data_IF_685272477175
#
_entry.id   IF_685272477175
#
_cell.length_a   1.000
_cell.length_b   1.000
_cell.length_c   1.000
_cell.angle_alpha   90.00
_cell.angle_beta   90.00
_cell.angle_gamma   90.00
#
_symmetry.space_group_name_H-M   'P 1'
#
loop_
_entity.id
_entity.type
_entity.pdbx_description
1 polymer ?
#
# COMPACT_ATOMS: atom_id res chain seq x y z
N UNK A 1 -80.09 -17.44 19.68
CA UNK A 1 -79.10 -17.02 18.67
C UNK A 1 -77.94 -16.26 19.25
N UNK A 2 -76.92 -15.99 19.26
CA UNK A 2 -75.21 -14.72 19.23
C UNK A 2 -74.51 -15.60 20.26
N UNK A 3 -74.02 -16.67 20.45
CA UNK A 3 -72.97 -17.13 20.70
C UNK A 3 -71.89 -18.01 19.72
N UNK A 4 -72.20 -17.90 18.33
CA UNK A 4 -71.68 -18.77 17.72
C UNK A 4 -70.48 -18.25 16.55
N UNK A 5 -71.07 -16.29 16.61
CA UNK A 5 -69.90 -15.47 15.35
C UNK A 5 -69.05 -14.97 16.56
N UNK A 6 -68.90 -14.86 17.53
CA UNK A 6 -67.59 -14.38 18.70
C UNK A 6 -66.39 -15.40 18.66
N UNK A 7 -66.92 -16.82 18.43
CA UNK A 7 -65.85 -17.26 18.21
C UNK A 7 -65.17 -17.38 16.92
N UNK A 8 -66.09 -17.33 15.57
CA UNK A 8 -65.35 -17.04 14.38
C UNK A 8 -64.56 -16.09 14.33
N UNK A 9 -64.88 -14.77 14.61
CA UNK A 9 -64.87 -12.94 14.70
C UNK A 9 -62.82 -13.61 15.48
N UNK A 10 -62.73 -13.84 16.49
CA UNK A 10 -61.83 -14.61 17.46
C UNK A 10 -60.83 -15.43 16.76
N UNK A 11 -61.25 -16.66 16.01
CA UNK A 11 -60.31 -16.97 14.48
C UNK A 11 -59.76 -16.59 13.86
N UNK A 12 -60.66 -15.78 12.83
CA UNK A 12 -59.89 -14.96 12.14
C UNK A 12 -59.06 -13.86 12.31
N UNK A 13 -59.52 -13.00 13.83
CA UNK A 13 -58.46 -12.34 14.17
C UNK A 13 -57.04 -12.81 14.96
N UNK A 14 -56.79 -14.32 15.05
CA UNK A 14 -55.45 -15.19 15.31
C UNK A 14 -54.89 -15.68 13.93
N UNK A 15 -55.69 -15.60 12.95
CA UNK A 15 -54.98 -16.21 11.75
C UNK A 15 -54.51 -15.06 10.65
N UNK A 16 -55.37 -13.81 11.12
CA UNK A 16 -54.36 -12.41 10.96
C UNK A 16 -53.37 -11.94 11.45
N UNK A 17 -53.26 -12.30 13.08
CA UNK A 17 -51.88 -11.68 13.81
C UNK A 17 -51.09 -12.61 12.93
N UNK A 18 -51.13 -14.03 12.73
CA UNK A 18 -50.04 -14.88 12.45
C UNK A 18 -49.75 -14.88 10.90
N UNK A 19 -50.17 -14.38 9.84
CA UNK A 19 -49.74 -13.74 8.87
C UNK A 19 -48.87 -12.84 8.62
N UNK A 20 -48.76 -12.00 9.72
CA UNK A 20 -48.10 -10.56 10.53
C UNK A 20 -46.45 -10.85 10.42
N UNK A 21 -46.27 -11.82 10.56
CA UNK A 21 -44.90 -12.73 11.17
C UNK A 21 -44.06 -13.10 10.32
N UNK A 22 -44.59 -13.26 9.26
CA UNK A 22 -43.86 -14.02 8.31
C UNK A 22 -43.28 -13.05 7.17
N UNK A 23 -42.99 -11.83 7.64
CA UNK A 23 -41.92 -10.73 6.49
C UNK A 23 -41.27 -10.23 6.86
N UNK A 24 -40.00 -10.53 8.20
CA UNK A 24 -39.14 -9.89 8.34
C UNK A 24 -37.69 -11.03 7.78
N UNK A 25 -38.06 -10.55 6.87
CA UNK A 25 -36.46 -10.78 5.88
C UNK A 25 -35.59 -10.09 6.76
N UNK A 26 -34.80 -10.37 7.58
CA UNK A 26 -33.60 -9.97 7.94
C UNK A 26 -32.84 -10.35 6.34
N UNK A 27 -32.92 -9.09 5.63
CA UNK A 27 -31.23 -9.17 5.15
C UNK A 27 -30.49 -8.59 5.53
N UNK A 28 -29.32 -9.37 6.46
CA UNK A 28 -28.08 -9.40 6.52
C UNK A 28 -27.78 -9.41 5.31
N UNK A 29 -27.50 -7.98 4.90
CA UNK A 29 -26.37 -7.45 4.06
C UNK A 29 -25.43 -8.07 4.43
N UNK A 30 -24.52 -9.34 4.00
CA UNK A 30 -23.21 -9.55 3.99
C UNK A 30 -22.48 -8.40 3.53
N UNK A 31 -21.96 -7.01 4.80
CA UNK A 31 -21.15 -6.40 4.53
C UNK A 31 -19.81 -6.94 3.59
N UNK A 32 -19.67 -7.12 2.77
CA UNK A 32 -18.32 -7.74 1.60
C UNK A 32 -17.33 -7.19 3.08
N UNK A 33 -16.32 -7.45 3.43
CA UNK A 33 -15.25 -6.86 4.65
C UNK A 33 -14.55 -6.53 3.47
N UNK A 34 -14.78 -5.43 2.85
CA UNK A 34 -13.17 -4.59 1.62
C UNK A 34 -12.02 -5.39 2.48
N UNK A 35 -11.12 -6.05 2.58
CA UNK A 35 -9.85 -6.35 3.40
C UNK A 35 -8.60 -5.46 2.38
N UNK A 36 -8.71 -4.46 2.96
CA UNK A 36 -7.79 -3.67 1.93
C UNK A 36 -6.67 -4.45 1.64
N UNK A 37 -6.51 -4.66 0.18
CA UNK A 37 -5.56 -5.39 -0.71
C UNK A 37 -4.46 -4.61 -0.36
N UNK A 38 -3.49 -5.16 0.44
CA UNK A 38 -2.14 -4.79 0.53
C UNK A 38 -1.37 -4.70 -0.91
N UNK A 39 -1.31 -3.79 -1.68
CA UNK A 39 -0.92 -3.59 -3.00
C UNK A 39 1.22 -3.26 -2.57
N UNK A 40 1.96 -4.61 -3.58
CA UNK A 40 3.22 -4.52 -3.93
C UNK A 40 3.56 -3.45 -5.11
N UNK A 41 4.70 -2.61 -5.11
CA UNK A 41 4.76 -2.24 -6.56
C UNK A 41 6.83 -2.64 -6.28
N UNK A 42 7.71 -3.56 -7.54
CA UNK A 42 8.88 -3.52 -7.20
C UNK A 42 9.35 -2.30 -8.48
N UNK A 43 10.65 -1.96 -7.40
CA UNK A 43 11.46 -1.13 -8.65
C UNK A 43 12.90 -1.95 -8.37
N UNK A 44 13.62 -2.04 -9.63
CA UNK A 44 14.72 -2.81 -9.45
C UNK A 44 15.99 -1.74 -10.02
N UNK A 45 16.96 -2.04 -9.42
CA UNK A 45 18.17 -0.96 -9.74
C UNK A 45 19.18 -1.81 -10.12
N UNK A 46 19.65 -1.50 -11.55
CA UNK A 46 20.01 -2.74 -12.44
C UNK A 46 21.74 -1.45 -12.61
N UNK A 47 22.90 -2.60 -13.27
CA UNK A 47 24.02 -2.31 -13.39
C UNK A 47 24.68 -0.73 -14.35
N UNK A 48 23.65 -1.01 -15.27
CA UNK A 48 23.89 -0.07 -16.46
C UNK A 48 23.27 1.53 -15.89
N UNK A 49 23.30 1.92 -14.21
CA UNK A 49 22.75 2.89 -14.06
C UNK A 49 20.65 3.57 -14.23
N UNK A 50 20.27 1.87 -14.79
CA UNK A 50 18.52 1.85 -14.78
C UNK A 50 17.67 1.63 -13.64
N UNK A 51 16.73 2.27 -13.72
CA UNK A 51 15.88 2.15 -12.80
C UNK A 51 14.29 1.65 -13.37
N UNK A 52 13.91 0.59 -12.70
CA UNK A 52 12.79 -0.04 -13.81
C UNK A 52 11.67 -0.44 -12.73
N UNK A 53 10.58 0.10 -12.60
CA UNK A 53 10.15 1.30 -13.70
C UNK A 53 10.88 2.60 -13.04
N UNK A 54 11.09 3.82 -14.09
CA UNK A 54 12.05 4.49 -13.79
C UNK A 54 10.84 5.97 -13.42
N UNK A 55 9.73 5.50 -13.85
CA UNK A 55 8.45 6.05 -12.85
C UNK A 55 7.41 5.50 -12.94
N UNK A 56 6.67 5.37 -11.56
CA UNK A 56 5.91 4.38 -10.78
C UNK A 56 4.83 4.70 -10.29
N UNK A 57 3.45 4.68 -11.25
CA UNK A 57 2.16 5.13 -10.66
C UNK A 57 1.74 4.82 -9.80
N UNK A 58 1.19 4.65 -8.50
CA UNK A 58 0.45 3.54 -7.52
C UNK A 58 -0.71 4.62 -6.96
N UNK A 59 -1.12 3.49 -6.40
CA UNK A 59 -2.41 3.86 -5.74
C UNK A 59 -2.11 4.60 -4.09
N UNK A 60 -2.80 4.88 -2.78
CA UNK A 60 -2.36 5.12 -1.97
C UNK A 60 -2.55 4.26 -0.98
N UNK A 61 -1.44 3.35 -0.04
CA UNK A 61 -1.59 2.21 0.72
C UNK A 61 -0.52 0.98 0.06
N UNK A 62 -0.05 1.36 -0.98
CA UNK A 62 0.75 1.04 -1.63
C UNK A 62 2.44 0.94 -1.29
N UNK A 63 3.11 -0.25 -0.77
CA UNK A 63 3.72 -0.52 -0.54
C UNK A 63 4.63 -0.49 -2.03
N UNK A 64 5.99 0.65 -2.16
CA UNK A 64 7.09 0.19 -2.98
C UNK A 64 8.46 -0.23 -2.29
N UNK A 65 9.12 -1.13 -3.14
CA UNK A 65 10.38 -2.11 -3.00
C UNK A 65 11.40 -2.25 -3.90
N UNK A 66 12.23 -1.46 -3.23
CA UNK A 66 13.24 -1.45 -4.23
C UNK A 66 14.00 -3.01 -4.06
N UNK A 67 15.00 -3.16 -5.43
CA UNK A 67 15.76 -4.53 -5.08
C UNK A 67 16.81 -3.94 -5.70
N UNK A 68 18.22 -3.92 -5.52
CA UNK A 68 19.41 -3.75 -5.69
C UNK A 68 19.90 -5.28 -6.63
N UNK A 69 19.95 -4.91 -7.97
CA UNK A 69 20.37 -6.00 -8.85
C UNK A 69 21.66 -5.79 -9.23
N UNK A 70 22.41 -4.58 -8.70
CA UNK A 70 23.79 -3.34 -9.49
C UNK A 70 24.89 -4.78 -8.35
N UNK A 71 26.01 -4.70 -9.03
CA UNK A 71 27.39 -4.59 -8.19
C UNK A 71 27.30 -3.97 -7.13
N UNK A 72 27.29 -2.31 -7.70
CA UNK A 72 27.47 -1.53 -7.01
C UNK A 72 26.66 -1.45 -5.52
N UNK A 73 26.89 -0.82 -4.47
CA UNK A 73 25.88 -0.23 -3.53
C UNK A 73 25.50 0.72 -3.64
N UNK A 74 23.78 0.83 -3.54
CA UNK A 74 22.89 1.73 -3.17
C UNK A 74 22.34 2.44 -2.01
N UNK A 75 22.29 4.05 -2.32
CA UNK A 75 21.88 4.49 -1.08
C UNK A 75 20.43 5.16 -1.86
N UNK A 76 19.54 5.54 -1.37
CA UNK A 76 18.15 6.02 -1.62
C UNK A 76 17.71 7.20 -0.88
N UNK A 77 17.64 8.40 -1.89
CA UNK A 77 17.49 9.87 -1.06
C UNK A 77 16.12 10.66 -2.25
N UNK A 78 14.90 10.77 -0.82
CA UNK A 78 14.01 11.70 -1.51
C UNK A 78 14.66 12.85 -1.72
N UNK A 79 14.11 13.21 -2.38
CA UNK A 79 14.65 14.75 -2.78
C UNK A 79 13.51 16.03 -2.73
N UNK A 80 12.19 15.53 -2.13
CA UNK A 80 11.41 16.33 -1.87
C UNK A 80 10.93 16.11 0.29
N UNK A 81 10.76 17.24 0.29
CA UNK A 81 10.42 16.95 2.11
C UNK A 81 8.69 16.58 2.18
N UNK A 82 8.89 15.63 3.29
CA UNK A 82 7.63 15.04 3.35
C UNK A 82 7.17 13.94 2.72
N UNK A 83 7.65 12.41 2.86
CA UNK A 83 6.78 11.43 2.63
C UNK A 83 6.15 10.97 3.85
N UNK A 84 4.93 10.91 4.09
CA UNK A 84 4.39 10.77 5.03
C UNK A 84 4.09 9.24 4.63
N UNK A 85 4.61 8.47 6.10
CA UNK A 85 4.13 7.15 5.57
C UNK A 85 3.34 6.18 6.65
N UNK A 86 2.29 5.65 6.20
CA UNK A 86 1.53 4.83 7.48
C UNK A 86 1.95 3.53 7.60
N UNK A 87 3.25 2.98 6.83
CA UNK A 87 3.44 2.12 7.47
C UNK A 87 4.17 1.73 8.04
N UNK A 88 3.67 0.77 9.31
CA UNK A 88 4.70 0.64 10.66
C UNK A 88 5.96 0.34 10.43
N UNK A 89 6.57 0.24 9.51
CA UNK A 89 7.79 -0.12 9.74
C UNK A 89 8.64 -0.13 7.95
N UNK A 90 9.43 1.34 7.71
CA UNK A 90 9.88 1.36 6.66
C UNK A 90 11.17 0.29 6.91
N UNK A 91 11.40 -0.47 5.27
CA UNK A 91 12.54 -1.15 5.67
C UNK A 91 13.90 -0.59 5.15
N UNK A 92 14.67 -0.43 6.05
CA UNK A 92 16.13 0.39 5.67
C UNK A 92 16.18 2.06 5.17
N UNK A 93 14.93 2.40 5.64
CA UNK A 93 14.64 4.09 5.38
C UNK A 93 14.49 4.32 7.01
N UNK A 94 15.40 5.63 6.69
CA UNK A 94 15.37 6.43 8.04
C UNK A 94 15.11 7.59 7.91
N UNK A 95 14.82 8.95 8.49
CA UNK A 95 14.42 10.31 8.33
C UNK A 95 15.36 10.94 8.71
N UNK A 96 16.09 11.53 8.27
CA UNK A 96 17.32 12.68 8.37
C UNK A 96 16.96 13.96 9.38
N UNK A 97 18.01 14.62 9.87
CA UNK A 97 17.46 16.13 10.75
C UNK A 97 16.36 16.80 9.64
N UNK A 98 16.55 16.85 8.43
CA UNK A 98 15.65 17.90 7.47
C UNK A 98 14.71 17.11 7.51
N UNK A 99 14.20 15.81 7.54
CA UNK A 99 13.00 15.59 7.73
C UNK A 99 12.66 14.64 6.11
N UNK A 100 13.63 14.51 5.46
CA UNK A 100 14.16 13.37 4.32
C UNK A 100 14.16 12.46 4.29
N UNK A 101 13.61 11.26 3.79
CA UNK A 101 13.92 9.79 3.96
C UNK A 101 15.47 9.46 2.72
N UNK A 102 16.13 8.58 3.86
CA UNK A 102 17.27 7.97 3.47
C UNK A 102 17.23 6.55 3.71
N UNK A 103 17.54 6.10 2.82
CA UNK A 103 17.76 4.42 2.69
C UNK A 103 18.98 4.48 3.38
N UNK A 104 19.88 3.20 4.72
CA UNK A 104 20.79 2.33 4.37
C UNK A 104 21.01 1.93 3.11
N UNK A 105 22.26 1.44 3.26
CA UNK A 105 23.52 0.76 2.11
C UNK A 105 22.52 -0.50 2.05
N UNK A 106 22.10 -0.28 0.46
CA UNK A 106 21.40 -1.48 -0.12
C UNK A 106 22.20 -2.24 -0.93
N UNK A 107 23.05 -3.56 -0.17
CA UNK A 107 23.58 -4.58 -1.01
C UNK A 107 23.04 -5.16 -2.05
N UNK A 108 23.80 -5.69 -3.38
CA UNK A 108 23.23 -6.43 -4.08
C UNK A 108 22.42 -7.35 -3.63
N UNK A 109 21.32 -7.71 -3.92
CA UNK A 109 20.04 -8.66 -4.00
C UNK A 109 19.29 -8.26 -1.86
N UNK A 110 19.95 -7.17 -1.89
CA UNK A 110 18.95 -6.62 -0.90
C UNK A 110 18.17 -5.39 -1.28
N UNK A 111 17.01 -5.73 -0.41
CA UNK A 111 15.60 -4.72 -0.41
C UNK A 111 15.32 -3.71 0.55
N UNK A 112 15.22 -2.24 -0.03
CA UNK A 112 14.61 -1.32 0.35
C UNK A 112 13.09 -1.31 0.64
N UNK A 113 12.05 -0.72 1.36
CA UNK A 113 11.10 -0.35 0.91
C UNK A 113 10.50 0.53 1.72
N UNK A 114 9.17 1.72 1.01
CA UNK A 114 8.17 2.51 1.59
C UNK A 114 6.61 2.01 1.52
N UNK A 115 6.11 2.63 2.15
CA UNK A 115 4.54 2.82 1.81
C UNK A 115 3.89 4.51 1.81
N UNK A 116 3.66 4.31 0.77
CA UNK A 116 2.71 5.82 0.42
C UNK A 116 1.56 5.73 0.75
N UNK A 117 1.46 6.91 1.46
CA UNK A 117 -0.41 7.45 2.04
C UNK A 117 -0.66 8.90 1.26
N UNK A 118 0.08 9.09 1.18
CA UNK A 118 -0.27 10.81 0.42
C UNK A 118 -0.22 10.71 -1.15
N UNK A 119 -0.86 11.82 -1.44
CA UNK A 119 -1.17 11.51 -2.99
C UNK A 119 0.23 12.84 -3.35
N UNK A 120 0.87 12.60 -4.55
CA UNK A 120 1.58 13.61 -5.04
C UNK A 120 2.81 12.85 -5.55
N UNK A 121 3.52 13.61 -5.95
CA UNK A 121 4.95 13.11 -6.64
C UNK A 121 6.33 13.14 -6.01
N UNK A 122 7.05 12.25 -5.56
CA UNK A 122 8.46 11.58 -4.61
C UNK A 122 9.00 11.66 -5.70
N UNK A 123 10.12 12.82 -5.72
CA UNK A 123 11.35 12.18 -6.58
C UNK A 123 12.49 11.84 -5.83
N UNK A 124 12.71 10.61 -6.15
CA UNK A 124 14.27 10.14 -5.33
C UNK A 124 15.37 9.78 -6.15
N UNK A 125 16.78 10.28 -5.93
CA UNK A 125 17.90 9.65 -6.06
C UNK A 125 18.66 8.62 -5.91
N UNK A 126 19.34 7.82 -6.53
CA UNK A 126 19.79 6.77 -6.18
C UNK A 126 21.22 6.90 -6.33
N UNK A 127 21.78 6.94 -4.95
CA UNK A 127 23.67 7.22 -4.93
C UNK A 127 24.13 6.00 -5.21
N UNK A 128 25.46 5.77 -5.91
CA UNK A 128 25.88 4.16 -5.88
C UNK A 128 27.22 4.22 -5.77
N UNK A 129 27.55 3.52 -4.86
CA UNK A 129 29.17 3.44 -4.85
C UNK A 129 29.85 2.36 -5.20
N UNK A 130 31.12 2.04 -5.85
CA UNK A 130 31.53 0.78 -6.34
C UNK A 130 32.25 0.14 -5.59
N UNK A 131 31.98 -1.32 -5.33
CA UNK A 131 32.27 -2.40 -4.61
C UNK A 131 33.42 -2.02 -4.45
N UNK A 132 34.42 -2.04 -2.91
CA UNK A 132 36.13 -1.53 -2.74
C UNK A 132 37.36 -2.72 -3.78
N UNK A 133 36.80 -3.20 -4.83
CA UNK A 133 37.60 -3.79 -5.28
C UNK A 133 38.23 -3.16 -6.72
N UNK A 134 37.94 -2.21 -6.38
CA UNK A 134 38.12 -1.83 -8.37
C UNK A 134 38.94 -0.58 -7.64
N UNK A 135 40.70 -1.01 -8.11
CA UNK A 135 41.76 -0.38 -7.97
C UNK A 135 41.58 1.29 -8.86
N UNK A 136 40.35 2.16 -8.77
CA UNK A 136 40.60 3.02 -9.42
C UNK A 136 38.58 3.96 -8.76
N UNK A 137 38.82 4.56 -7.72
CA UNK A 137 37.17 5.12 -7.83
C UNK A 137 36.90 6.00 -8.76
N UNK A 138 35.71 4.66 -9.44
CA UNK A 138 34.70 5.30 -11.03
C UNK A 138 33.60 5.95 -10.04
N UNK A 139 33.76 6.91 -10.00
CA UNK A 139 32.36 8.00 -9.91
C UNK A 139 31.21 7.04 -10.54
N UNK A 140 30.09 6.70 -10.22
CA UNK A 140 29.24 6.25 -10.69
C UNK A 140 28.00 7.23 -10.75
N UNK A 141 27.27 7.27 -11.97
CA UNK A 141 26.50 8.44 -11.81
C UNK A 141 24.87 8.04 -11.54
N UNK A 142 24.90 9.41 -10.56
CA UNK A 142 23.44 9.08 -9.50
C UNK A 142 22.48 8.82 -10.77
N UNK A 143 21.51 7.71 -10.11
CA UNK A 143 20.37 7.62 -10.77
C UNK A 143 19.24 8.25 -10.60
N UNK A 144 18.13 8.50 -11.22
CA UNK A 144 16.98 9.52 -10.98
C UNK A 144 15.35 8.73 -11.44
N UNK A 145 14.65 8.63 -10.23
CA UNK A 145 13.02 8.00 -10.04
C UNK A 145 12.03 9.08 -10.02
N UNK A 146 11.30 8.34 -9.82
CA UNK A 146 9.81 9.12 -9.50
C UNK A 146 9.26 7.92 -9.18
N UNK A 147 7.97 8.49 -7.99
CA UNK A 147 6.84 7.77 -7.24
C UNK A 147 5.94 8.73 -7.53
N UNK A 148 4.50 8.46 -8.35
CA UNK A 148 3.50 9.25 -8.41
C UNK A 148 2.34 8.23 -7.44
N UNK A 149 1.72 8.78 -6.45
CA UNK A 149 1.04 8.79 -5.92
C UNK A 149 -0.69 8.88 -6.28
N UNK A 150 -1.80 8.34 -6.36
CA UNK A 150 -3.00 8.86 -6.89
C UNK A 150 -4.28 8.39 -5.63
#
# INVERSE_FOLDING_TARGET
MKKSDKKMVMVLLVVFCLSSFLSVQTVWGEGEEIKPEIQHKIVRLYEQGDINPKNLTIQRGTTVIWINDSKSIAEIEFTNKQVTLACKSPVRFVVDESGTYISDKIFRGAVASLCFVEEGEFEYVVKREPRRLATVPAELPDMKGKIIVK
#
